data_IF_505705010633
#
_entry.id   IF_505705010633
#
_cell.length_a   1.000
_cell.length_b   1.000
_cell.length_c   1.000
_cell.angle_alpha   90.00
_cell.angle_beta   90.00
_cell.angle_gamma   90.00
#
_symmetry.space_group_name_H-M   'P 1'
#
loop_
_entity.id
_entity.type
_entity.pdbx_description
1 polymer ?
#
# COMPACT_ATOMS: atom_id res chain seq x y z
N UNK A 1 11.38 -7.21 16.01
CA UNK A 1 10.29 -6.14 14.56
C UNK A 1 9.79 -5.10 14.68
N UNK A 2 10.88 -4.43 14.41
CA UNK A 2 10.75 -3.06 14.54
C UNK A 2 9.61 -2.23 14.08
N UNK A 3 8.62 -1.76 14.99
CA UNK A 3 7.02 -1.50 14.75
C UNK A 3 7.45 -0.22 13.92
N UNK A 4 7.34 0.29 12.40
CA UNK A 4 7.69 1.13 11.41
C UNK A 4 6.96 1.93 12.24
N UNK A 5 6.91 3.19 12.38
CA UNK A 5 5.77 4.54 13.01
C UNK A 5 4.80 4.64 11.60
N UNK A 6 3.52 4.90 12.36
CA UNK A 6 2.38 5.66 11.97
C UNK A 6 2.67 6.60 11.55
N UNK A 7 2.14 6.77 10.19
CA UNK A 7 2.03 8.51 9.55
C UNK A 7 1.07 8.85 9.35
N UNK A 8 0.20 8.33 9.70
CA UNK A 8 -1.62 9.27 9.77
C UNK A 8 -1.32 10.31 10.13
N UNK A 9 -0.52 10.86 10.91
CA UNK A 9 -0.84 12.16 11.62
C UNK A 9 0.09 13.37 9.87
N UNK A 10 1.12 12.70 9.97
CA UNK A 10 2.19 14.09 9.02
C UNK A 10 1.46 13.23 7.64
N UNK A 11 0.63 12.65 7.03
CA UNK A 11 0.22 12.72 5.88
C UNK A 11 -1.00 13.76 5.64
N UNK A 12 -1.82 13.34 6.85
CA UNK A 12 -3.11 14.58 7.13
C UNK A 12 -2.59 15.94 6.90
N UNK A 13 -1.08 16.35 7.74
CA UNK A 13 -0.84 17.37 7.62
C UNK A 13 -0.35 18.28 5.70
N UNK A 14 0.21 16.74 5.74
CA UNK A 14 0.88 17.51 4.04
C UNK A 14 -1.01 18.24 3.27
N UNK A 15 -1.87 17.23 3.19
CA UNK A 15 -3.37 17.33 1.94
C UNK A 15 -3.95 19.02 3.38
N UNK A 16 -3.66 19.21 4.75
CA UNK A 16 -4.20 20.34 5.61
C UNK A 16 -6.09 19.41 5.72
N UNK A 17 -5.68 18.19 6.58
CA UNK A 17 -6.60 17.80 7.07
C UNK A 17 -5.88 17.70 8.47
N UNK A 18 -7.63 17.28 9.25
CA UNK A 18 -7.40 16.95 10.47
C UNK A 18 -7.19 15.44 10.62
N UNK A 19 -6.32 14.54 11.44
CA UNK A 19 -6.11 13.47 11.60
C UNK A 19 -7.22 12.40 11.54
N UNK A 20 -8.33 12.82 12.25
CA UNK A 20 -9.97 11.81 11.91
C UNK A 20 -9.98 11.75 10.53
N UNK A 21 -10.39 13.15 10.04
CA UNK A 21 -10.82 13.62 8.60
C UNK A 21 -10.17 12.35 7.62
N UNK A 22 -8.83 12.27 7.74
CA UNK A 22 -8.23 12.17 6.97
C UNK A 22 -8.09 10.49 7.32
N UNK A 23 -8.50 9.89 8.55
CA UNK A 23 -8.32 8.18 8.62
C UNK A 23 -9.60 7.94 8.34
N UNK A 24 -10.96 8.66 8.23
CA UNK A 24 -12.23 8.77 7.87
C UNK A 24 -12.22 8.27 6.28
N UNK A 25 -11.45 9.13 5.66
CA UNK A 25 -11.26 9.24 4.01
C UNK A 25 -10.57 7.96 3.59
N UNK A 26 -9.31 7.58 3.95
CA UNK A 26 -8.48 7.00 3.61
C UNK A 26 -7.48 5.30 4.60
N UNK A 27 -8.13 5.70 6.06
CA UNK A 27 -7.58 4.83 6.90
C UNK A 27 -6.24 5.23 7.40
N UNK A 28 -5.83 4.16 8.72
CA UNK A 28 -4.38 5.02 9.37
C UNK A 28 -3.66 3.48 9.41
N UNK A 29 -2.80 3.93 10.02
CA UNK A 29 -1.69 2.59 10.43
C UNK A 29 -0.67 2.41 8.95
N UNK A 30 -0.37 3.93 8.59
CA UNK A 30 0.12 3.92 7.16
C UNK A 30 2.03 4.17 8.07
N UNK A 31 2.70 3.90 6.92
CA UNK A 31 4.11 3.31 6.66
C UNK A 31 4.49 3.66 5.84
N UNK A 32 5.51 4.23 5.45
CA UNK A 32 6.46 4.22 4.59
C UNK A 32 6.94 3.02 3.55
N UNK A 33 6.72 2.88 2.32
CA UNK A 33 7.15 1.45 1.62
C UNK A 33 8.53 2.60 0.92
N UNK A 34 9.63 1.99 1.84
CA UNK A 34 10.91 1.97 1.04
C UNK A 34 11.15 2.05 -0.26
N UNK A 35 11.54 2.83 -1.10
CA UNK A 35 11.91 2.92 -2.92
C UNK A 35 13.20 2.00 -2.62
N UNK A 36 12.95 1.37 -3.25
CA UNK A 36 14.25 0.15 -3.45
C UNK A 36 14.68 1.37 -4.73
N UNK A 37 16.11 0.85 -5.34
CA UNK A 37 16.56 1.78 -5.87
C UNK A 37 16.40 2.23 -7.31
N UNK A 38 14.31 2.07 -7.77
CA UNK A 38 14.61 2.49 -8.82
C UNK A 38 13.97 3.51 -8.48
N UNK A 39 15.02 5.00 -9.34
CA UNK A 39 14.62 6.25 -9.03
C UNK A 39 13.11 6.40 -10.46
N UNK A 40 11.65 6.83 -9.80
CA UNK A 40 10.79 6.66 -10.68
C UNK A 40 10.79 8.37 -11.24
N UNK A 41 11.70 8.87 -11.28
CA UNK A 41 12.41 10.00 -11.80
C UNK A 41 10.99 10.48 -12.76
N UNK A 42 11.44 9.24 -13.95
CA UNK A 42 10.97 10.03 -15.52
C UNK A 42 9.66 8.92 -15.52
N UNK A 43 8.71 8.31 -14.29
CA UNK A 43 7.58 8.31 -14.37
C UNK A 43 6.74 8.90 -13.82
N UNK A 44 6.73 10.29 -13.40
CA UNK A 44 5.75 10.94 -12.79
C UNK A 44 5.48 12.10 -13.44
N UNK A 45 4.25 11.99 -13.67
CA UNK A 45 2.94 13.03 -13.86
C UNK A 45 2.97 14.64 -13.25
N UNK A 46 3.89 14.28 -11.89
CA UNK A 46 3.98 15.77 -11.48
C UNK A 46 4.87 17.14 -12.00
N UNK A 47 5.86 16.17 -12.86
CA UNK A 47 6.58 17.05 -13.59
C UNK A 47 7.91 17.63 -12.47
N UNK A 48 9.00 17.39 -13.51
CA UNK A 48 10.45 18.31 -13.73
C UNK A 48 11.04 18.76 -12.40
N UNK A 49 12.08 19.29 -12.60
CA UNK A 49 13.18 19.43 -11.27
C UNK A 49 12.51 20.85 -10.12
N UNK A 50 12.28 20.20 -9.04
CA UNK A 50 11.77 21.58 -8.30
C UNK A 50 10.42 21.25 -6.58
N UNK A 51 10.08 19.80 -7.75
CA UNK A 51 8.99 19.18 -6.07
C UNK A 51 9.52 17.74 -6.04
N UNK A 52 9.96 17.57 -4.96
CA UNK A 52 10.78 16.42 -4.49
C UNK A 52 9.09 15.32 -4.41
N UNK A 53 9.13 14.20 -5.08
CA UNK A 53 7.94 13.49 -5.30
C UNK A 53 7.83 12.64 -3.90
N UNK A 54 7.02 12.89 -2.99
CA UNK A 54 6.70 12.01 -1.78
C UNK A 54 6.96 10.83 -1.80
N UNK A 55 7.28 9.66 -0.94
CA UNK A 55 7.00 8.55 -1.29
C UNK A 55 6.01 7.94 -1.36
N UNK A 56 5.58 6.96 -1.86
CA UNK A 56 4.36 6.00 -1.54
C UNK A 56 4.49 5.20 -0.29
N UNK A 57 3.23 5.49 0.68
CA UNK A 57 2.83 5.05 1.79
C UNK A 57 1.99 3.74 1.64
N UNK A 58 2.02 2.59 2.51
CA UNK A 58 1.12 1.56 2.32
C UNK A 58 0.45 1.11 3.43
N UNK A 59 -0.65 0.80 3.71
CA UNK A 59 -1.28 0.81 4.85
C UNK A 59 -2.48 -1.09 4.52
N UNK A 60 -3.04 -1.26 5.71
CA UNK A 60 -3.27 -3.02 5.79
C UNK A 60 -2.39 -4.35 6.16
N UNK A 61 -2.90 -5.32 6.90
CA UNK A 61 -2.47 -6.65 6.86
C UNK A 61 -2.64 -7.43 6.54
N UNK A 62 -3.06 -8.03 5.66
CA UNK A 62 -2.18 -7.83 4.56
C UNK A 62 -2.14 -6.68 3.48
N UNK A 63 -1.23 -5.91 3.01
CA UNK A 63 -1.16 -4.51 2.19
C UNK A 63 -2.77 -4.42 1.42
N UNK A 64 -3.42 -3.56 1.65
CA UNK A 64 -4.74 -2.90 1.06
C UNK A 64 -4.68 -1.69 0.35
N UNK A 65 -3.79 -0.74 0.30
CA UNK A 65 -3.82 0.41 -0.26
C UNK A 65 -2.63 0.96 -0.26
N UNK A 66 -2.00 1.70 -1.28
CA UNK A 66 -0.69 2.73 -1.57
C UNK A 66 -1.26 3.61 -1.60
N UNK A 67 -0.99 5.10 -0.96
CA UNK A 67 -0.89 6.71 -1.10
C UNK A 67 0.40 7.38 -1.26
N UNK A 68 0.09 7.93 -2.07
CA UNK A 68 0.85 9.20 -2.69
C UNK A 68 0.43 10.46 -1.96
N UNK A 69 0.69 11.26 -1.21
CA UNK A 69 0.42 12.84 -0.46
C UNK A 69 0.90 13.93 -0.77
N UNK A 70 0.39 15.02 -1.70
CA UNK A 70 0.90 16.37 -2.24
C UNK A 70 -0.21 17.48 -1.59
N UNK A 71 0.50 18.69 -1.55
CA UNK A 71 -0.49 20.12 -1.12
C UNK A 71 -1.92 20.29 -1.69
N UNK A 72 -1.56 19.13 -2.96
CA UNK A 72 -2.60 19.81 -3.96
C UNK A 72 -3.47 18.39 -4.15
N UNK A 73 -3.43 17.18 -3.91
CA UNK A 73 -4.12 15.68 -3.78
C UNK A 73 -3.53 15.01 -3.29
N UNK A 74 -3.92 13.82 -3.61
CA UNK A 74 -3.43 12.44 -3.67
C UNK A 74 -3.56 11.43 -4.69
N UNK A 75 -2.72 10.71 -5.02
CA UNK A 75 -2.61 9.38 -5.72
C UNK A 75 -3.22 8.56 -4.51
N UNK A 76 -4.12 7.39 -5.09
CA UNK A 76 -4.29 6.58 -4.56
C UNK A 76 -3.73 5.13 -5.50
N UNK A 77 -3.78 3.94 -4.62
CA UNK A 77 -3.57 2.82 -5.73
C UNK A 77 -3.30 1.68 -4.70
N UNK A 78 -3.39 -0.14 -5.78
CA UNK A 78 -3.34 -1.37 -5.12
C UNK A 78 -2.08 -1.44 -5.24
N UNK A 79 -1.86 -1.91 -3.89
CA UNK A 79 -0.64 -2.63 -3.60
C UNK A 79 -0.13 -4.11 -4.45
N UNK A 80 0.88 -3.58 -4.96
CA UNK A 80 0.97 -5.08 -6.08
C UNK A 80 2.95 -5.51 -5.24
N UNK A 81 2.69 -6.73 -4.41
CA UNK A 81 3.86 -7.10 -4.00
C UNK A 81 5.26 -7.48 -5.23
N UNK A 82 6.39 -7.63 -5.03
CA UNK A 82 6.83 -8.00 -5.75
C UNK A 82 8.33 -8.47 -4.91
N UNK A 83 8.61 -9.90 -4.75
CA UNK A 83 9.62 -10.15 -4.18
C UNK A 83 11.13 -9.38 -4.20
N UNK A 84 11.72 -8.99 -3.72
CA UNK A 84 12.92 -8.36 -3.80
C UNK A 84 13.98 -8.25 -2.54
N UNK A 85 15.05 -9.09 -2.97
CA UNK A 85 15.76 -9.27 -1.70
C UNK A 85 15.47 -10.20 -0.49
N UNK A 86 14.70 -10.74 -0.23
CA UNK A 86 14.10 -11.61 0.48
C UNK A 86 12.46 -11.21 1.05
N UNK A 87 12.48 -9.95 0.49
CA UNK A 87 11.37 -8.81 1.65
C UNK A 87 9.98 -8.68 0.20
N UNK A 88 9.00 -8.71 0.32
CA UNK A 88 8.16 -7.92 -0.66
C UNK A 88 7.90 -6.62 -0.51
N UNK A 89 8.15 -6.08 -1.60
CA UNK A 89 8.47 -4.54 -1.96
C UNK A 89 6.83 -4.09 -2.78
N UNK A 90 6.21 -3.29 -2.41
CA UNK A 90 4.91 -2.75 -3.28
C UNK A 90 5.37 -1.80 -4.17
N UNK A 91 4.77 -2.39 -5.14
CA UNK A 91 4.46 -1.29 -6.53
C UNK A 91 2.79 -0.86 -6.31
N UNK A 92 2.83 0.76 -6.90
CA UNK A 92 1.35 1.08 -7.18
C UNK A 92 0.76 0.99 -8.18
N UNK A 93 -0.06 -0.26 -8.62
CA UNK A 93 -1.13 -0.50 -9.74
C UNK A 93 -2.60 0.31 -9.43
N UNK A 94 -2.72 0.33 -10.82
CA UNK A 94 -4.08 1.56 -11.22
C UNK A 94 -4.32 2.59 -10.41
N UNK A 95 -3.27 3.43 -10.19
CA UNK A 95 -3.39 4.78 -9.54
C UNK A 95 -4.44 5.52 -10.06
N UNK A 96 -4.63 6.24 -9.06
CA UNK A 96 -5.92 7.46 -9.44
C UNK A 96 -5.33 8.68 -8.81
N UNK A 97 -5.30 9.62 -9.29
CA UNK A 97 -5.24 10.62 -8.33
C UNK A 97 -6.97 11.35 -8.18
N UNK A 98 -6.58 12.59 -7.13
CA UNK A 98 -7.61 12.67 -6.27
C UNK A 98 -7.29 14.12 -6.09
N UNK A 99 -7.79 15.49 -6.89
CA UNK A 99 -7.44 16.79 -6.75
C UNK A 99 -8.34 16.64 -4.58
N UNK A 100 -7.25 17.88 -4.41
CA UNK A 100 -7.97 18.25 -2.19
C UNK A 100 -8.87 18.99 -2.96
N UNK A 101 -9.21 19.54 -3.96
CA UNK A 101 -10.99 20.27 -3.46
C UNK A 101 -11.98 19.07 -3.99
N UNK A 102 -11.79 17.97 -4.24
CA UNK A 102 -12.16 16.78 -4.53
C UNK A 102 -12.31 15.55 -3.71
N UNK A 103 -11.69 15.92 -2.55
CA UNK A 103 -11.13 14.90 -1.76
C UNK A 103 -12.29 13.82 -0.79
N UNK A 104 -13.67 14.28 -0.52
CA UNK A 104 -15.16 13.21 -0.47
C UNK A 104 -14.85 12.20 -1.70
N UNK A 105 -14.63 12.61 -3.23
CA UNK A 105 -14.44 11.22 -3.76
C UNK A 105 -13.69 10.29 -3.79
N UNK A 106 -12.40 10.25 -3.29
CA UNK A 106 -11.72 9.67 -2.41
C UNK A 106 -12.29 8.28 -1.61
N UNK A 107 -13.01 8.43 -1.42
CA UNK A 107 -13.85 7.37 -0.37
C UNK A 107 -14.62 6.22 -1.64
N UNK A 108 -15.09 7.09 -2.49
CA UNK A 108 -15.06 5.71 -3.36
C UNK A 108 -14.21 5.35 -4.42
N UNK A 109 -13.02 5.48 -4.39
CA UNK A 109 -11.93 5.77 -5.03
C UNK A 109 -11.57 4.63 -4.26
N UNK A 110 -10.85 4.74 -3.13
CA UNK A 110 -11.08 3.52 -1.36
C UNK A 110 -11.83 2.36 -1.71
N UNK A 111 -12.99 2.67 -1.46
CA UNK A 111 -14.05 1.31 -1.43
C UNK A 111 -13.82 0.38 -2.68
N UNK A 112 -13.44 0.81 -3.99
CA UNK A 112 -12.95 0.33 -5.02
C UNK A 112 -11.34 -0.84 -5.32
N UNK A 113 -10.95 0.22 -5.04
CA UNK A 113 -9.36 -0.34 -4.78
C UNK A 113 -9.32 -1.43 -3.53
N UNK A 114 -9.80 -1.43 -2.48
CA UNK A 114 -9.95 -2.09 -1.44
C UNK A 114 -10.80 -3.29 -2.19
N UNK A 115 -12.06 -2.84 -2.31
CA UNK A 115 -12.74 -4.39 -2.88
C UNK A 115 -12.01 -5.34 -3.70
N UNK A 116 -11.50 -4.43 -4.87
CA UNK A 116 -10.83 -5.16 -5.83
C UNK A 116 -9.93 -6.41 -5.03
N UNK A 117 -8.69 -5.52 -4.16
CA UNK A 117 -7.66 -6.27 -3.69
C UNK A 117 -8.05 -6.76 -2.81
N UNK A 118 -9.03 -6.76 -1.60
CA UNK A 118 -9.45 -8.18 -0.55
C UNK A 118 -9.86 -9.44 -1.26
N UNK A 119 -10.05 -9.31 -3.02
CA UNK A 119 -10.67 -10.38 -3.48
C UNK A 119 -9.71 -11.16 -4.37
N UNK A 120 -8.04 -10.73 -3.70
CA UNK A 120 -7.43 -11.79 -4.10
C UNK A 120 -6.92 -12.48 -3.04
N UNK A 121 -6.80 -11.82 -1.66
CA UNK A 121 -7.00 -12.63 -0.43
C UNK A 121 -7.26 -13.95 -0.25
N UNK A 122 -6.70 -14.86 0.30
CA UNK A 122 -6.96 -16.49 0.28
C UNK A 122 -6.28 -16.48 1.61
N UNK A 123 -7.77 -17.21 2.43
CA UNK A 123 -6.86 -18.06 3.88
C UNK A 123 -6.07 -19.09 3.34
N UNK A 124 -4.94 -19.32 4.26
CA UNK A 124 -4.35 -20.32 4.08
C UNK A 124 -5.11 -21.69 5.06
N UNK A 125 -4.89 -22.93 4.61
CA UNK A 125 -5.44 -23.75 5.08
C UNK A 125 -5.26 -24.28 6.16
N UNK A 126 -3.73 -24.03 6.64
CA UNK A 126 -3.07 -24.44 7.86
C UNK A 126 -3.05 -23.31 9.00
N UNK A 127 -2.63 -22.43 8.92
CA UNK A 127 -2.92 -21.06 9.82
C UNK A 127 -4.07 -20.48 10.04
N UNK A 128 -4.99 -20.28 8.97
CA UNK A 128 -6.05 -19.73 8.98
C UNK A 128 -6.10 -17.85 8.71
N UNK A 129 -4.42 -17.40 8.62
CA UNK A 129 -4.56 -16.23 8.30
C UNK A 129 -4.84 -15.79 6.81
N UNK A 130 -5.49 -14.73 6.52
CA UNK A 130 -5.20 -13.80 5.27
C UNK A 130 -4.11 -13.37 4.44
N UNK A 131 -3.90 -14.27 2.84
CA UNK A 131 -2.28 -14.42 2.84
C UNK A 131 -2.97 -13.64 1.32
N UNK A 132 -2.41 -12.60 1.35
CA UNK A 132 -2.04 -11.74 -0.23
C UNK A 132 -1.49 -12.55 -1.41
N UNK A 133 -1.89 -12.72 -2.80
CA UNK A 133 -0.71 -13.42 -3.06
C UNK A 133 0.41 -13.28 -3.35
N UNK A 134 1.25 -12.55 -3.22
CA UNK A 134 2.86 -12.38 -2.72
C UNK A 134 3.30 -13.22 -1.72
N UNK A 135 2.55 -13.25 -1.17
CA UNK A 135 2.57 -14.38 0.27
C UNK A 135 2.66 -15.47 -0.16
N UNK A 136 1.73 -15.90 -1.18
CA UNK A 136 1.15 -17.44 -1.21
C UNK A 136 2.34 -18.38 -1.92
N UNK A 137 2.50 -19.62 -1.76
CA UNK A 137 3.37 -20.31 -1.92
C UNK A 137 1.57 -20.91 -3.55
N UNK A 138 0.61 -21.56 -2.86
CA UNK A 138 -0.03 -22.08 -3.36
C UNK A 138 -1.39 -21.26 -3.13
N UNK A 139 -2.29 -21.85 -3.88
CA UNK A 139 -4.22 -21.29 -3.93
C UNK A 139 -4.69 -21.23 -2.61
N UNK A 140 -4.14 -21.61 -1.07
CA UNK A 140 -4.49 -21.87 -0.40
C UNK A 140 -3.19 -21.99 0.90
N UNK A 141 -2.12 -21.97 0.89
CA UNK A 141 -0.80 -22.19 1.41
C UNK A 141 0.05 -21.15 1.64
N UNK A 142 0.17 -20.36 2.76
CA UNK A 142 1.23 -19.19 2.80
C UNK A 142 2.93 -19.76 2.83
N UNK A 143 3.66 -19.15 2.24
CA UNK A 143 4.69 -19.55 2.32
C UNK A 143 5.41 -20.01 3.82
N UNK A 144 4.97 -19.49 4.45
CA UNK A 144 5.59 -19.89 6.05
C UNK A 144 5.04 -21.37 6.30
N UNK A 145 3.52 -21.51 6.43
CA UNK A 145 3.24 -23.02 6.37
C UNK A 145 4.07 -24.17 5.17
N UNK A 146 4.34 -23.48 3.81
CA UNK A 146 5.22 -24.32 3.07
C UNK A 146 6.42 -24.60 3.33
N UNK A 147 7.14 -23.93 4.21
CA UNK A 147 8.17 -24.13 4.77
C UNK A 147 8.13 -25.00 5.88
N UNK A 148 7.11 -24.86 7.29
CA UNK A 148 6.95 -25.59 8.54
C UNK A 148 6.25 -27.33 7.93
N UNK A 149 5.86 -27.17 6.65
CA UNK A 149 5.04 -28.87 6.65
C UNK A 149 5.50 -29.55 5.66
N UNK A 150 6.43 -28.34 4.21
CA UNK A 150 7.02 -29.38 3.38
C UNK A 150 8.33 -29.45 3.31
N UNK A 151 8.91 -28.20 3.90
CA UNK A 151 10.54 -28.24 3.68
C UNK A 151 10.45 -26.84 2.77
N UNK A 152 9.94 -26.45 2.04
CA UNK A 152 10.44 -25.09 1.18
C UNK A 152 10.96 -24.25 1.74
N UNK A 153 11.73 -23.79 0.86
CA UNK A 153 13.10 -22.92 0.77
C UNK A 153 12.72 -21.73 0.24
N UNK A 154 12.37 -20.05 -0.10
CA UNK A 154 11.93 -19.20 -0.65
C UNK A 154 12.57 -17.85 -0.64
#
# INVERSE_FOLDING_TARGET
MEEKPDLTGELAAIIGLEIEEFAELFGAGWRVEEPGPWHDYDADPSGGEGCPATPWHVAGDPAQLMIRVFAHGVFLASPHGRSIDHRVAYRPERQQYVAAYELEQAREVVKRLHTSRRRTFRYCRYCRVHTAPEGRFDHDVCYGCATTWFGIIY
#
